data_IF_767942443543
#
_entry.id   IF_767942443543
#
_cell.length_a   1.000
_cell.length_b   1.000
_cell.length_c   1.000
_cell.angle_alpha   90.00
_cell.angle_beta   90.00
_cell.angle_gamma   90.00
#
_symmetry.space_group_name_H-M   'P 1'
#
loop_
_entity.id
_entity.type
_entity.pdbx_description
1 polymer ?
#
# COMPACT_ATOMS: atom_id res chain seq x y z
N UNK A 1 -31.32 60.10 -17.59
CA UNK A 1 -31.13 58.49 -17.84
C UNK A 1 -30.27 57.76 -16.93
N UNK A 2 -30.70 56.84 -16.59
CA UNK A 2 -30.08 56.29 -15.61
C UNK A 2 -29.41 55.26 -15.53
N UNK A 3 -28.55 54.83 -14.60
CA UNK A 3 -27.86 53.31 -14.29
C UNK A 3 -26.80 53.20 -13.61
N UNK A 4 -27.71 53.09 -12.04
CA UNK A 4 -27.37 51.70 -11.32
C UNK A 4 -26.13 50.97 -10.41
N UNK A 5 -26.06 50.85 -9.65
CA UNK A 5 -25.42 50.34 -8.26
C UNK A 5 -24.16 49.32 -8.82
N UNK A 6 -23.04 49.27 -8.45
CA UNK A 6 -22.31 47.74 -8.35
C UNK A 6 -22.39 47.31 -7.10
N UNK A 7 -22.46 45.98 -7.10
CA UNK A 7 -23.35 45.04 -6.64
C UNK A 7 -21.80 44.52 -6.54
N UNK A 8 -21.29 44.18 -5.17
CA UNK A 8 -20.16 43.12 -4.95
C UNK A 8 -20.60 41.74 -5.13
N UNK A 9 -20.62 40.86 -5.72
CA UNK A 9 -21.42 39.68 -5.24
C UNK A 9 -20.22 38.89 -4.88
N UNK A 10 -20.26 39.08 -3.23
CA UNK A 10 -19.22 37.79 -2.65
C UNK A 10 -19.29 36.08 -3.24
N UNK A 11 -18.42 35.76 -3.70
CA UNK A 11 -18.32 34.47 -3.60
C UNK A 11 -18.33 33.74 -2.94
N UNK A 12 -19.11 32.65 -2.27
CA UNK A 12 -18.41 31.61 -1.14
C UNK A 12 -18.06 30.49 -1.90
N UNK A 13 -16.78 30.16 -1.81
CA UNK A 13 -16.51 29.12 -2.13
C UNK A 13 -17.10 28.02 -0.87
N UNK A 14 -17.86 27.31 -1.08
CA UNK A 14 -18.22 26.21 -0.38
C UNK A 14 -17.05 25.22 -0.25
N UNK A 15 -16.04 25.11 1.12
CA UNK A 15 -14.64 23.75 0.68
C UNK A 15 -15.77 22.48 0.52
N UNK A 16 -15.65 21.52 -0.34
CA UNK A 16 -15.86 20.44 -0.16
C UNK A 16 -14.59 19.86 0.15
N UNK A 17 -14.53 19.23 1.65
CA UNK A 17 -14.23 18.70 2.51
C UNK A 17 -13.93 16.85 1.92
N UNK A 18 -12.63 16.96 1.06
CA UNK A 18 -12.75 15.53 0.56
C UNK A 18 -12.12 14.76 2.02
N UNK A 19 -13.23 13.80 2.55
CA UNK A 19 -12.51 12.80 3.40
C UNK A 19 -11.34 11.68 2.49
N UNK A 20 -10.50 12.09 3.37
CA UNK A 20 -9.17 11.04 2.96
C UNK A 20 -9.70 9.92 3.32
N UNK A 21 -9.30 8.54 2.60
CA UNK A 21 -9.51 7.53 3.03
C UNK A 21 -8.88 6.76 3.80
N UNK A 22 -9.64 6.06 4.85
CA UNK A 22 -8.90 5.41 6.04
C UNK A 22 -7.72 5.00 5.50
N UNK A 23 -6.19 5.06 5.46
CA UNK A 23 -5.13 4.92 6.45
C UNK A 23 -4.77 3.35 5.25
N UNK A 24 -4.99 3.41 4.31
CA UNK A 24 -4.85 1.85 3.18
C UNK A 24 -3.36 1.58 3.56
N UNK A 25 -2.83 0.38 3.67
CA UNK A 25 -1.37 -0.31 4.45
C UNK A 25 -0.99 0.11 3.06
N UNK A 26 0.19 0.53 3.20
CA UNK A 26 1.72 1.10 1.91
C UNK A 26 1.61 -0.40 1.26
N UNK A 27 1.28 -0.06 -0.24
CA UNK A 27 1.64 -1.30 -1.20
C UNK A 27 2.95 -1.65 -0.93
N UNK A 28 3.51 -3.01 -1.18
CA UNK A 28 4.78 -3.34 -1.09
C UNK A 28 5.16 -3.83 0.31
N UNK A 29 6.44 -4.15 0.74
CA UNK A 29 6.78 -5.10 1.64
C UNK A 29 7.21 -4.53 3.25
N UNK A 30 5.87 -4.51 4.50
CA UNK A 30 5.91 -4.02 5.65
C UNK A 30 6.54 -4.89 6.43
N UNK A 31 7.07 -4.64 7.39
CA UNK A 31 7.90 -5.84 8.70
C UNK A 31 7.21 -5.53 10.19
N UNK A 32 6.92 -5.74 10.78
CA UNK A 32 6.01 -5.85 12.35
C UNK A 32 6.76 -7.28 13.25
N UNK A 33 7.78 -6.51 14.24
CA UNK A 33 8.64 -7.81 14.49
C UNK A 33 9.47 -8.99 13.89
N UNK A 34 8.80 -10.25 13.54
CA UNK A 34 9.66 -11.03 12.77
C UNK A 34 8.56 -11.88 11.95
N UNK A 35 7.37 -10.54 11.37
CA UNK A 35 6.06 -11.20 10.69
C UNK A 35 6.56 -9.73 9.86
N UNK A 36 6.26 -10.35 8.11
CA UNK A 36 6.65 -9.98 7.30
C UNK A 36 4.90 -9.90 6.53
N UNK A 37 4.97 -8.85 6.06
CA UNK A 37 3.52 -8.21 5.04
C UNK A 37 3.75 -8.11 3.77
N UNK A 38 3.08 -8.62 3.11
CA UNK A 38 3.57 -7.63 1.36
C UNK A 38 1.88 -7.42 1.10
N UNK A 39 1.85 -6.45 0.48
CA UNK A 39 0.66 -5.55 0.57
C UNK A 39 0.58 -5.63 -1.07
N UNK A 40 -0.30 -6.02 -1.82
CA UNK A 40 -0.31 -5.98 -3.18
C UNK A 40 -1.35 -5.50 -3.70
N UNK A 41 -0.97 -3.89 -3.98
CA UNK A 41 -2.25 -3.06 -4.62
C UNK A 41 -3.06 -3.26 -6.08
N UNK A 42 -2.56 -4.41 -6.89
CA UNK A 42 -2.90 -4.27 -7.82
C UNK A 42 -3.92 -5.80 -8.18
N UNK A 43 -4.91 -5.65 -9.25
CA UNK A 43 -6.11 -6.82 -9.35
C UNK A 43 -5.20 -7.61 -10.11
N UNK A 44 -3.91 -8.17 -10.14
CA UNK A 44 -3.52 -9.42 -10.76
C UNK A 44 -2.69 -10.08 -9.73
N UNK A 45 -2.35 -11.37 -9.67
CA UNK A 45 -1.54 -11.93 -9.64
C UNK A 45 0.11 -11.40 -9.83
N UNK A 46 1.23 -11.72 -8.75
CA UNK A 46 2.09 -11.38 -8.93
C UNK A 46 3.42 -12.43 -8.34
N UNK A 47 4.59 -12.93 -9.03
CA UNK A 47 5.93 -12.85 -8.16
C UNK A 47 6.70 -11.99 -7.59
N UNK A 48 6.65 -12.76 -6.12
CA UNK A 48 7.78 -11.96 -5.27
C UNK A 48 8.66 -12.82 -4.44
N UNK A 49 10.01 -12.32 -4.50
CA UNK A 49 11.11 -13.09 -3.82
C UNK A 49 11.04 -12.37 -2.12
N UNK A 50 11.39 -13.15 -1.32
CA UNK A 50 11.31 -13.13 0.07
C UNK A 50 12.63 -13.32 0.40
N UNK A 51 13.35 -12.32 0.83
CA UNK A 51 14.36 -12.16 1.29
C UNK A 51 14.06 -12.92 2.88
N UNK A 52 14.93 -14.02 3.55
CA UNK A 52 15.00 -14.37 5.25
C UNK A 52 16.86 -13.80 5.66
N UNK A 53 16.57 -13.42 6.97
CA UNK A 53 17.79 -13.94 7.55
C UNK A 53 18.56 -14.66 7.58
N UNK A 54 17.87 -15.71 7.35
CA UNK A 54 18.67 -17.06 7.16
C UNK A 54 18.08 -17.85 6.73
N UNK A 55 18.83 -19.45 5.49
CA UNK A 55 18.16 -20.12 4.60
C UNK A 55 17.77 -19.49 3.13
N UNK A 56 17.80 -18.08 2.95
CA UNK A 56 18.63 -17.75 1.58
C UNK A 56 17.10 -17.84 1.00
N UNK A 57 16.64 -16.45 -0.08
CA UNK A 57 15.56 -16.71 -0.77
C UNK A 57 14.24 -17.45 -0.79
N UNK A 58 13.03 -16.88 -1.13
CA UNK A 58 11.60 -17.87 -1.60
C UNK A 58 11.15 -17.10 -2.91
N UNK A 59 11.09 -17.49 -3.57
CA UNK A 59 9.95 -17.17 -4.85
C UNK A 59 8.80 -17.33 -4.83
N UNK A 60 7.79 -16.62 -4.30
CA UNK A 60 6.20 -16.59 -4.21
C UNK A 60 5.18 -16.17 -5.03
N UNK A 61 4.40 -16.83 -5.48
CA UNK A 61 3.12 -15.89 -5.95
C UNK A 61 2.43 -15.39 -4.73
N UNK A 62 1.99 -14.39 -5.17
CA UNK A 62 0.81 -13.62 -4.56
C UNK A 62 -0.31 -12.62 -5.32
N UNK A 63 -1.46 -12.62 -4.28
CA UNK A 63 -2.78 -12.32 -5.23
C UNK A 63 -2.72 -10.94 -4.97
N UNK A 64 -3.79 -9.61 -5.31
CA UNK A 64 -4.54 -8.85 -4.38
C UNK A 64 -4.63 -8.90 -3.28
N UNK A 65 -4.01 -7.66 -2.47
CA UNK A 65 -4.63 -7.47 -0.82
C UNK A 65 -2.73 -7.82 -0.13
N UNK A 66 -3.42 -8.37 1.41
CA UNK A 66 -1.60 -8.28 2.14
C UNK A 66 -1.83 -9.73 1.88
N UNK A 67 -0.72 -10.28 1.79
CA UNK A 67 0.04 -11.78 2.51
C UNK A 67 0.78 -11.37 3.54
N UNK A 68 0.38 -12.33 4.41
CA UNK A 68 1.47 -12.85 5.31
C UNK A 68 2.72 -13.49 4.92
N UNK A 69 3.78 -13.07 5.33
CA UNK A 69 5.21 -14.26 4.85
C UNK A 69 5.47 -14.60 6.33
N UNK A 70 5.31 -15.85 6.30
CA UNK A 70 5.53 -16.54 7.55
C UNK A 70 7.17 -16.87 7.50
N UNK A 71 7.40 -17.21 8.80
CA UNK A 71 8.72 -17.26 8.92
C UNK A 71 9.24 -18.87 8.60
N UNK A 72 10.00 -18.79 7.51
CA UNK A 72 10.38 -20.34 6.56
C UNK A 72 10.87 -21.36 7.61
N UNK A 73 11.42 -20.77 8.91
CA UNK A 73 11.32 -22.19 10.16
C UNK A 73 11.34 -21.83 11.23
N UNK A 74 10.37 -21.85 12.23
CA UNK A 74 9.70 -21.42 12.93
C UNK A 74 10.70 -21.11 14.64
N UNK A 75 10.88 -19.85 14.40
CA UNK A 75 11.77 -19.12 15.92
C UNK A 75 13.25 -19.05 15.34
N UNK A 76 13.55 -18.98 14.14
CA UNK A 76 14.84 -18.77 13.69
C UNK A 76 14.79 -18.13 11.89
N UNK A 77 14.45 -18.24 10.94
CA UNK A 77 14.19 -17.48 10.17
C UNK A 77 13.10 -16.87 10.02
N UNK A 78 13.34 -15.56 9.71
CA UNK A 78 11.89 -14.57 9.42
C UNK A 78 12.15 -13.51 8.16
N UNK A 79 11.08 -12.96 7.54
CA UNK A 79 11.41 -12.59 6.61
C UNK A 79 12.04 -10.91 6.95
N UNK A 80 13.17 -10.45 5.92
CA UNK A 80 13.71 -9.02 6.30
C UNK A 80 13.28 -8.36 4.96
N UNK A 81 12.85 -8.87 4.03
CA UNK A 81 12.52 -8.22 2.62
C UNK A 81 11.86 -8.92 1.95
N UNK A 82 10.42 -8.21 0.90
CA UNK A 82 10.40 -8.48 -0.60
C UNK A 82 10.07 -8.07 -1.20
N UNK A 83 10.33 -8.08 -2.64
CA UNK A 83 10.12 -7.42 -3.86
C UNK A 83 10.00 -8.15 -5.03
N UNK A 84 9.07 -7.51 -5.42
CA UNK A 84 8.49 -7.65 -7.00
C UNK A 84 9.52 -8.50 -8.13
N UNK A 85 9.43 -9.23 -8.45
CA UNK A 85 10.05 -9.93 -9.53
C UNK A 85 9.55 -10.10 -11.05
N UNK A 86 8.04 -10.30 -11.03
CA UNK A 86 7.51 -10.26 -12.15
C UNK A 86 6.41 -11.34 -12.01
N UNK A 87 5.47 -11.61 -13.63
CA UNK A 87 4.00 -11.93 -13.15
C UNK A 87 4.28 -13.35 -12.85
N UNK A 88 3.07 -14.32 -12.44
CA UNK A 88 2.15 -15.35 -11.98
C UNK A 88 1.56 -15.49 -13.28
#
# INVERSE_FOLDING_TARGET
MAITGMASAAVVIGGIAMAAPANAAPCGYSQGGNTGIYNHCANNHIRIEIDYNIGGNESRCVGPGETILMPRWVGTSWPVYAWYTGGC
#
